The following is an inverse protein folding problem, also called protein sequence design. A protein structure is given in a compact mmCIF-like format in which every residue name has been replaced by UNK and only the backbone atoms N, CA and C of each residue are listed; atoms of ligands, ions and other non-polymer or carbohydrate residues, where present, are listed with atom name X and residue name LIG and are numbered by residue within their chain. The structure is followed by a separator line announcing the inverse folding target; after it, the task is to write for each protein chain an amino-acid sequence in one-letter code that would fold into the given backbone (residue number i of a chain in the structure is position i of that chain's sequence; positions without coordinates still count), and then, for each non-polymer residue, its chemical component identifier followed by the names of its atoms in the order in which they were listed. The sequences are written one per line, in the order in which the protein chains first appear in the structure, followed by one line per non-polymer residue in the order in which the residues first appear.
data_IF_247183506733
#
_entry.id   IF_247183506733
#
_cell.length_a   1.000
_cell.length_b   1.000
_cell.length_c   1.000
_cell.angle_alpha   90.00
_cell.angle_beta   90.00
_cell.angle_gamma   90.00
#
_symmetry.space_group_name_H-M   'P 1'
#
loop_
_entity.id
_entity.type
_entity.pdbx_description
1 polymer ?
#
# COMPACT_ATOMS: atom_id res chain seq x y z
N UNK A 1 -18.24 -11.46 10.69
CA UNK A 1 -17.13 -9.92 11.26
C UNK A 1 -18.24 -9.21 12.19
N UNK A 2 -17.78 -9.73 13.70
CA UNK A 2 -18.68 -9.28 14.78
C UNK A 2 -18.02 -6.96 14.54
N UNK A 3 -19.07 -6.26 15.00
CA UNK A 3 -18.99 -4.75 15.03
C UNK A 3 -17.39 -4.56 16.33
N UNK A 4 -17.23 -5.29 17.59
CA UNK A 4 -16.40 -5.07 18.34
C UNK A 4 -14.71 -5.23 17.29
N UNK A 5 -15.06 -6.55 16.74
CA UNK A 5 -13.74 -6.78 15.92
C UNK A 5 -13.57 -5.71 14.84
N UNK A 6 -14.09 -5.44 14.57
CA UNK A 6 -14.13 -4.03 13.44
C UNK A 6 -13.59 -2.77 13.85
N UNK A 7 -13.92 -2.73 14.86
CA UNK A 7 -13.74 -1.12 15.65
C UNK A 7 -12.19 -1.44 16.12
N UNK A 8 -11.97 -2.10 16.58
CA UNK A 8 -10.73 -2.66 17.54
C UNK A 8 -9.39 -3.04 16.66
N UNK A 9 -10.02 -3.39 14.84
CA UNK A 9 -8.64 -3.57 14.34
C UNK A 9 -8.51 -2.16 13.17
N UNK A 10 -9.98 -1.26 13.40
CA UNK A 10 -9.90 0.45 12.70
C UNK A 10 -8.71 1.24 14.22
N UNK A 11 -8.75 0.76 14.70
CA UNK A 11 -8.37 1.48 16.25
C UNK A 11 -6.56 0.69 16.11
N UNK A 12 -6.40 -0.32 16.34
CA UNK A 12 -4.66 -0.83 15.56
C UNK A 12 -4.60 -0.24 14.31
N UNK A 13 -5.49 0.04 13.02
CA UNK A 13 -5.16 0.85 11.99
C UNK A 13 -4.48 1.93 12.11
N UNK A 14 -4.95 2.72 13.12
CA UNK A 14 -4.91 4.48 13.35
C UNK A 14 -3.56 4.47 14.56
N UNK A 15 -3.33 3.09 15.11
CA UNK A 15 -2.29 3.37 15.88
C UNK A 15 -1.35 2.56 15.07
N UNK A 16 -0.92 2.09 14.20
CA UNK A 16 -0.08 1.70 13.27
C UNK A 16 0.12 2.97 12.25
N UNK A 17 -1.01 3.69 11.59
CA UNK A 17 -0.71 4.87 11.19
C UNK A 17 0.00 5.92 11.58
N UNK A 18 -0.36 6.52 13.03
CA UNK A 18 0.24 7.36 13.99
C UNK A 18 2.03 7.54 13.67
N UNK A 19 2.30 6.45 14.58
CA UNK A 19 3.70 6.66 14.48
C UNK A 19 4.57 7.05 12.87
N UNK A 20 3.82 6.52 11.89
CA UNK A 20 4.53 7.11 10.61
C UNK A 20 4.84 8.38 10.48
N UNK A 21 4.20 9.35 11.23
CA UNK A 21 3.93 10.77 10.89
C UNK A 21 5.00 11.14 11.82
N UNK A 22 5.90 10.44 12.87
CA UNK A 22 6.61 11.01 14.25
C UNK A 22 8.04 11.21 13.19
N UNK A 23 8.71 12.26 13.64
CA UNK A 23 10.14 12.38 13.15
C UNK A 23 11.15 10.93 13.32
N UNK A 24 11.38 10.87 14.67
CA UNK A 24 12.22 9.30 14.36
C UNK A 24 11.48 8.10 14.58
N UNK A 25 10.53 7.55 14.99
CA UNK A 25 9.88 6.40 14.23
C UNK A 25 9.15 6.58 12.88
N UNK A 26 8.50 7.42 12.60
CA UNK A 26 8.34 7.83 11.13
C UNK A 26 9.73 7.13 10.10
N UNK A 27 10.89 8.48 10.50
CA UNK A 27 11.94 8.36 9.63
C UNK A 27 12.54 6.80 9.52
N UNK A 28 12.43 5.83 10.81
CA UNK A 28 12.97 4.25 10.62
C UNK A 28 12.03 3.35 9.82
N UNK A 29 10.47 3.44 9.65
CA UNK A 29 10.04 3.00 8.91
C UNK A 29 9.89 3.33 7.64
N UNK A 30 10.39 4.67 7.61
CA UNK A 30 10.62 5.17 6.38
C UNK A 30 11.72 4.40 5.41
N UNK A 31 13.03 4.27 6.30
CA UNK A 31 13.97 3.63 5.97
C UNK A 31 13.83 2.49 5.26
N UNK A 32 13.11 1.67 6.28
CA UNK A 32 12.69 -0.49 6.29
C UNK A 32 11.62 -0.32 5.09
N UNK A 33 11.05 0.59 4.46
CA UNK A 33 10.82 0.90 3.17
C UNK A 33 10.92 1.47 2.26
N UNK A 34 12.07 2.24 2.18
CA UNK A 34 13.28 2.50 1.17
C UNK A 34 14.15 1.20 1.15
N UNK A 35 14.82 0.42 2.02
CA UNK A 35 15.00 -0.88 2.00
C UNK A 35 14.24 -2.19 0.93
N UNK A 36 12.93 -2.01 1.16
CA UNK A 36 12.00 -3.20 1.39
C UNK A 36 11.76 -2.47 -0.51
N UNK A 37 11.69 -1.56 -0.74
CA UNK A 37 11.00 -1.37 -2.29
C UNK A 37 12.43 -0.98 -3.10
N UNK A 38 13.75 -0.97 -2.76
CA UNK A 38 15.17 -1.20 -3.13
C UNK A 38 15.48 -2.40 -3.92
N UNK A 39 15.47 -3.35 -2.61
CA UNK A 39 15.11 -4.93 -2.87
C UNK A 39 14.54 -5.78 -3.58
N UNK A 40 12.91 -5.54 -2.97
CA UNK A 40 11.65 -6.29 -3.38
C UNK A 40 10.74 -5.50 -4.70
N UNK A 41 11.09 -4.67 -4.93
CA UNK A 41 10.25 -4.06 -5.98
C UNK A 41 11.26 -3.38 -7.48
N UNK A 42 12.30 -2.76 -7.14
CA UNK A 42 13.21 -1.82 -7.69
C UNK A 42 14.05 -3.20 -8.34
N UNK A 43 14.95 -3.99 -7.90
CA UNK A 43 15.98 -5.07 -8.47
C UNK A 43 15.07 -6.10 -9.21
N UNK A 44 14.14 -6.77 -8.53
CA UNK A 44 13.29 -7.72 -9.52
C UNK A 44 12.93 -7.03 -10.76
N UNK A 45 12.14 -5.58 -10.58
CA UNK A 45 11.46 -4.98 -11.80
C UNK A 45 12.68 -4.24 -12.99
N UNK A 46 13.85 -4.18 -12.17
CA UNK A 46 15.46 -3.69 -13.43
C UNK A 46 14.98 -5.12 -13.89
N UNK A 47 15.45 -6.13 -13.14
CA UNK A 47 15.82 -7.75 -14.00
C UNK A 47 14.67 -7.78 -14.75
N UNK A 48 13.38 -7.60 -14.68
CA UNK A 48 12.68 -8.10 -15.58
C UNK A 48 12.52 -7.20 -16.58
N UNK A 49 12.66 -5.81 -16.17
CA UNK A 49 13.18 -4.86 -17.52
C UNK A 49 14.20 -4.88 -18.39
N UNK A 50 15.07 -5.90 -17.70
CA UNK A 50 16.70 -6.26 -18.80
C UNK A 50 15.90 -7.34 -19.95
N UNK A 51 15.38 -8.20 -18.88
CA UNK A 51 14.92 -9.78 -19.97
C UNK A 51 14.18 -9.24 -21.05
N UNK A 52 13.17 -8.04 -20.82
CA UNK A 52 12.11 -7.37 -21.98
C UNK A 52 12.87 -6.95 -22.90
N UNK A 53 13.89 -6.07 -22.67
CA UNK A 53 14.55 -5.09 -23.74
C UNK A 53 15.43 -5.93 -24.38
N UNK A 54 16.35 -7.19 -24.11
CA UNK A 54 16.44 -8.46 -24.46
C UNK A 54 15.65 -9.10 -25.60
N UNK A 55 14.19 -9.05 -24.87
CA UNK A 55 13.36 -10.17 -26.30
C UNK A 55 12.78 -9.05 -27.28
N UNK A 56 13.61 -8.05 -27.28
CA UNK A 56 13.16 -6.59 -28.09
C UNK A 56 11.83 -5.64 -27.93
N UNK A 57 11.49 -6.09 -26.58
CA UNK A 57 10.25 -4.99 -26.16
C UNK A 57 10.78 -4.15 -25.11
N UNK A 58 11.06 -3.07 -25.74
CA UNK A 58 11.19 -1.76 -24.88
C UNK A 58 10.66 -1.08 -23.34
N UNK A 59 10.95 -1.56 -22.72
CA UNK A 59 10.70 -1.29 -21.11
C UNK A 59 11.39 -0.31 -20.83
N UNK A 60 10.54 0.85 -19.66
CA UNK A 60 11.57 2.12 -18.77
C UNK A 60 11.35 1.16 -17.77
N UNK A 61 11.93 2.12 -16.78
CA UNK A 61 12.24 1.32 -15.25
C UNK A 61 10.29 2.29 -14.80
N UNK A 62 10.26 3.23 -15.43
CA UNK A 62 8.77 4.52 -15.20
C UNK A 62 7.72 3.63 -15.51
N UNK A 63 8.10 2.88 -16.82
CA UNK A 63 6.80 2.11 -17.52
C UNK A 63 6.36 0.79 -16.00
N UNK A 64 7.27 0.24 -15.91
CA UNK A 64 7.05 -0.91 -14.84
C UNK A 64 6.37 -0.41 -13.41
N UNK A 65 6.72 0.71 -12.82
CA UNK A 65 6.34 1.55 -11.85
C UNK A 65 5.02 2.10 -12.34
N UNK A 66 4.52 2.83 -13.26
CA UNK A 66 3.33 2.89 -13.46
C UNK A 66 2.53 1.74 -13.49
N UNK A 67 2.73 0.71 -14.24
CA UNK A 67 2.70 -0.83 -14.38
C UNK A 67 2.01 -1.26 -12.91
N UNK A 68 3.07 -1.01 -12.01
CA UNK A 68 2.80 -1.90 -10.68
C UNK A 68 1.52 -1.00 -9.87
N UNK A 69 1.28 0.71 -10.24
CA UNK A 69 1.03 1.64 -9.74
C UNK A 69 -0.78 1.53 -10.15
N UNK A 70 -0.79 0.89 -11.31
CA UNK A 70 -1.88 0.72 -12.04
C UNK A 70 -2.69 -0.55 -11.21
N UNK A 71 -1.84 -1.59 -11.23
CA UNK A 71 -2.50 -2.91 -10.56
C UNK A 71 -2.95 -2.66 -9.45
N UNK A 72 -2.11 -1.99 -8.62
CA UNK A 72 -2.87 -1.55 -6.96
C UNK A 72 -4.08 -0.51 -7.38
N UNK A 73 -4.08 0.22 -7.65
CA UNK A 73 -5.38 0.78 -8.16
C UNK A 73 -6.33 0.07 -8.57
N UNK A 74 -6.49 -1.11 -9.34
CA UNK A 74 -6.95 -1.56 -9.43
C UNK A 74 -7.81 -2.98 -8.08
N UNK A 75 -7.14 -3.46 -7.73
CA UNK A 75 -6.87 -3.94 -6.44
C UNK A 75 -7.85 -3.01 -5.48
N UNK A 76 -7.66 -1.45 -5.02
CA UNK A 76 -8.21 -1.06 -4.53
C UNK A 76 -9.54 -0.61 -5.30
N UNK A 77 -9.81 -0.35 -6.08
CA UNK A 77 -11.43 -0.30 -6.90
C UNK A 77 -12.01 -1.53 -6.72
N UNK A 78 -11.22 -2.77 -6.75
CA UNK A 78 -11.98 -3.85 -6.86
C UNK A 78 -12.57 -4.41 -5.31
N UNK A 79 -11.81 -3.94 -4.23
CA UNK A 79 -12.40 -3.79 -2.76
C UNK A 79 -13.30 -2.64 -2.69
N UNK A 80 -13.22 -1.70 -3.48
CA UNK A 80 -14.74 -0.64 -3.30
C UNK A 80 -15.85 -1.23 -3.83
N UNK A 81 -15.89 -1.47 -5.09
CA UNK A 81 -16.88 -2.39 -5.56
C UNK A 81 -17.72 -3.46 -4.75
N UNK A 82 -16.29 -4.61 -4.22
CA UNK A 82 -16.57 -5.33 -2.81
C UNK A 82 -17.67 -5.26 -1.85
N UNK A 83 -17.01 -3.93 -1.45
CA UNK A 83 -17.99 -3.45 -0.43
C UNK A 83 -19.07 -2.50 -0.45
N UNK A 84 -18.89 -2.41 -1.56
CA UNK A 84 -20.13 -1.44 -2.07
C UNK A 84 -21.50 -2.58 -2.09
N UNK A 85 -20.70 -3.75 -3.45
CA UNK A 85 -21.70 -4.54 -3.47
C UNK A 85 -22.60 -5.65 -2.52
N UNK A 86 -21.87 -5.77 -1.17
CA UNK A 86 -22.47 -6.39 0.39
C UNK A 86 -23.12 -6.02 0.66
N UNK A 87 -22.77 -4.12 0.94
CA UNK A 87 -23.41 -3.49 1.47
C UNK A 87 -25.37 -4.00 0.98
N UNK A 88 -25.14 -3.45 -0.20
CA UNK A 88 -26.54 -3.50 -1.58
C UNK A 88 -27.26 -4.79 -1.06
N UNK A 89 -26.16 -6.06 -0.61
CA UNK A 89 -26.54 -7.59 -0.16
C UNK A 89 -27.80 -7.64 0.98
N UNK A 90 -27.35 -6.45 1.74
CA UNK A 90 -27.26 -6.35 3.48
C UNK A 90 -26.89 -7.25 4.18
N UNK A 91 -25.67 -7.72 3.36
CA UNK A 91 -24.05 -8.70 4.05
C UNK A 91 -23.05 -7.46 4.82
N UNK A 92 -23.33 -7.36 6.01
CA UNK A 92 -23.03 -6.14 6.96
C UNK A 92 -22.13 -7.11 7.35
N UNK A 93 -21.40 -8.22 7.56
CA UNK A 93 -19.97 -8.91 7.80
C UNK A 93 -19.41 -8.97 6.62
N UNK A 94 -19.94 -9.06 5.51
CA UNK A 94 -19.15 -9.29 4.11
C UNK A 94 -18.52 -7.63 3.96
N UNK A 95 -19.47 -6.59 4.66
CA UNK A 95 -19.57 -5.34 4.04
C UNK A 95 -17.89 -4.99 4.95
N UNK A 96 -18.24 -4.81 6.40
CA UNK A 96 -17.16 -4.73 7.52
C UNK A 96 -15.88 -5.00 7.00
N UNK A 97 -15.55 -6.07 6.51
CA UNK A 97 -14.03 -6.83 5.70
C UNK A 97 -13.38 -6.46 4.92
N UNK A 98 -15.15 -6.33 3.76
CA UNK A 98 -14.31 -5.00 2.32
C UNK A 98 -13.80 -3.98 2.48
N UNK A 99 -14.21 -3.02 3.44
CA UNK A 99 -14.43 -2.22 3.97
C UNK A 99 -12.76 -1.84 4.94
N UNK A 100 -12.69 -2.97 6.04
CA UNK A 100 -11.25 -2.72 6.25
C UNK A 100 -10.05 -3.28 5.28
N UNK A 101 -10.49 -3.98 4.66
CA UNK A 101 -9.48 -4.63 3.43
C UNK A 101 -9.21 -2.98 2.44
N UNK A 102 -10.05 -2.24 1.68
CA UNK A 102 -10.37 -1.19 1.72
C UNK A 102 -9.15 0.06 2.67
N UNK A 103 -9.68 -0.06 3.97
CA UNK A 103 -9.11 0.98 5.04
C UNK A 103 -7.49 0.43 4.74
N UNK A 104 -6.85 -0.71 4.90
CA UNK A 104 -5.63 -1.42 5.06
C UNK A 104 -5.11 -0.28 3.89
N UNK A 105 -5.58 -1.13 2.48
CA UNK A 105 -5.01 -0.76 0.93
C UNK A 105 -4.82 0.52 1.29
N UNK A 106 -5.52 1.51 1.86
CA UNK A 106 -5.52 2.77 1.73
C UNK A 106 -4.22 3.36 3.06
N UNK A 107 -4.31 2.95 3.59
CA UNK A 107 -3.20 3.27 4.59
C UNK A 107 -2.03 2.67 4.54
N UNK A 108 -2.05 1.76 3.84
CA UNK A 108 -0.25 1.47 3.46
C UNK A 108 0.61 2.55 2.76
N UNK A 109 -0.24 2.81 1.30
CA UNK A 109 0.57 4.15 1.06
C UNK A 109 0.75 5.25 1.75
N UNK A 110 -0.19 5.66 2.63
CA UNK A 110 -0.46 7.22 3.09
C UNK A 110 0.88 6.66 4.52
N UNK A 111 0.88 5.74 5.30
CA UNK A 111 2.04 5.19 5.83
C UNK A 111 3.53 5.33 5.16
N UNK A 112 3.37 5.16 4.18
CA UNK A 112 4.62 5.16 3.01
C UNK A 112 5.30 6.37 2.94
N UNK A 113 4.22 7.58 2.62
CA UNK A 113 4.05 8.75 2.08
C UNK A 113 4.60 9.45 3.75
N UNK A 114 3.85 8.89 4.95
CA UNK A 114 4.08 10.07 5.73
C UNK A 114 5.70 9.48 6.63
N UNK A 115 5.96 8.50 6.11
CA UNK A 115 7.55 7.68 6.67
C UNK A 115 8.42 8.22 5.85
N UNK A 116 8.47 8.20 4.39
CA UNK A 116 9.65 8.49 3.58
C UNK A 116 9.68 10.40 4.00
N UNK A 117 8.51 11.38 3.80
CA UNK A 117 8.48 12.71 4.43
C UNK A 117 9.45 12.50 6.21
N UNK A 118 9.26 11.73 6.94
CA UNK A 118 9.69 11.98 7.87
C UNK A 118 11.39 11.47 7.57
N UNK A 119 11.63 11.11 7.07
CA UNK A 119 12.82 10.00 6.82
C UNK A 119 14.00 11.50 6.35
N UNK A 120 13.22 12.02 4.58
CA UNK A 120 13.94 12.87 4.01
C UNK A 120 14.29 14.02 5.20
N UNK A 121 13.13 14.11 6.10
CA UNK A 121 13.54 15.57 6.64
C UNK A 121 14.82 15.55 7.79
N UNK A 122 15.12 14.26 8.29
CA UNK A 122 15.87 13.59 9.41
C UNK A 122 17.15 13.25 8.99
N UNK A 123 17.42 12.86 7.32
CA UNK A 123 18.45 12.22 6.93
C UNK A 123 19.17 13.62 6.20
N UNK A 124 20.36 13.80 6.59
CA UNK A 124 21.32 14.77 5.91
C UNK A 124 21.74 14.58 4.87
#
# INVERSE_FOLDING_TARGET
MSQRAFIILLILLAALVAPSATSFAGAMIGFLIGITVAFFIAMPGAAIGYALNRAGVPVTGEQLVWAAGGLYAVFVLAAAVQAWLRLRRGDMDGARSAALRMAILMALPLIAWLSLNAMQRNWP
#
